data_IF_754115828117
#
_entry.id   IF_754115828117
#
_cell.length_a   1.000
_cell.length_b   1.000
_cell.length_c   1.000
_cell.angle_alpha   90.00
_cell.angle_beta   90.00
_cell.angle_gamma   90.00
#
_symmetry.space_group_name_H-M   'P 1'
#
loop_
_entity.id
_entity.type
_entity.pdbx_description
1 polymer ?
#
# COMPACT_ATOMS: atom_id res chain seq x y z
N UNK A 1 33.65 24.03 34.97
CA UNK A 1 34.00 24.59 36.12
C UNK A 1 35.44 25.10 36.48
N UNK A 2 36.14 26.79 36.76
CA UNK A 2 34.72 27.40 36.67
C UNK A 2 35.96 29.09 36.29
N UNK A 3 35.33 30.04 35.66
CA UNK A 3 35.78 31.18 36.69
C UNK A 3 37.39 32.33 36.71
N UNK A 4 37.44 32.75 36.67
CA UNK A 4 36.82 34.37 36.84
C UNK A 4 38.30 35.19 36.05
N UNK A 5 37.93 36.41 35.53
CA UNK A 5 38.59 38.15 36.41
C UNK A 5 37.70 39.27 35.27
N UNK A 6 37.91 39.79 36.82
CA UNK A 6 37.11 41.40 36.40
C UNK A 6 37.69 42.76 36.14
N UNK A 7 37.43 44.00 36.76
CA UNK A 7 37.19 45.02 35.06
C UNK A 7 37.99 45.92 35.54
N UNK A 8 38.07 47.06 34.91
CA UNK A 8 37.24 48.26 35.52
C UNK A 8 36.31 49.21 34.45
N UNK A 9 35.07 50.19 35.08
CA UNK A 9 34.33 51.18 35.11
C UNK A 9 35.54 52.46 34.67
N UNK A 10 35.03 53.61 34.06
CA UNK A 10 33.76 54.51 33.78
C UNK A 10 34.18 55.21 33.15
N UNK A 11 32.61 56.01 32.44
CA UNK A 11 32.69 57.42 32.48
C UNK A 11 31.51 57.76 30.85
N UNK A 12 29.93 57.92 31.13
CA UNK A 12 29.51 58.95 31.96
C UNK A 12 29.22 60.27 30.73
N UNK A 13 27.52 60.45 30.40
CA UNK A 13 26.22 59.59 30.80
C UNK A 13 24.95 60.16 29.89
N UNK A 14 24.08 59.55 30.30
CA UNK A 14 22.89 59.83 30.17
C UNK A 14 22.00 60.65 29.26
N UNK A 15 20.50 61.00 29.03
CA UNK A 15 19.61 59.94 29.11
C UNK A 15 18.37 59.82 28.26
N UNK A 16 17.40 58.61 27.76
CA UNK A 16 16.30 58.94 27.74
C UNK A 16 15.64 59.34 26.58
N UNK A 17 14.39 58.53 25.74
CA UNK A 17 13.86 57.38 26.28
C UNK A 17 13.23 56.59 25.74
N UNK A 18 12.55 55.46 25.78
CA UNK A 18 12.55 53.76 25.18
C UNK A 18 11.32 54.54 24.16
N UNK A 19 11.02 53.93 23.22
CA UNK A 19 10.27 53.32 22.37
C UNK A 19 9.18 52.08 22.94
N UNK A 20 7.88 51.68 23.58
CA UNK A 20 7.41 50.56 23.19
C UNK A 20 5.90 50.94 24.02
N UNK A 21 5.16 50.09 22.61
CA UNK A 21 3.67 49.36 22.84
C UNK A 21 2.42 50.12 23.33
N UNK A 22 1.61 49.47 22.63
CA UNK A 22 -0.03 49.12 23.20
C UNK A 22 -0.50 50.16 23.45
N UNK A 23 -1.85 50.18 23.31
CA UNK A 23 -3.11 50.03 23.69
C UNK A 23 -4.17 50.17 22.50
N UNK A 24 -4.89 48.95 22.41
CA UNK A 24 -6.61 48.93 22.28
C UNK A 24 -7.04 50.07 22.30
N UNK A 25 -8.06 50.89 21.13
CA UNK A 25 -8.74 52.16 21.26
C UNK A 25 -10.12 50.97 21.09
N UNK A 26 -10.87 50.73 21.87
CA UNK A 26 -12.39 50.27 21.95
C UNK A 26 -13.03 51.46 20.95
N UNK A 27 -13.87 50.71 19.96
CA UNK A 27 -14.71 51.77 19.17
C UNK A 27 -15.74 51.69 19.81
N UNK A 28 -16.48 52.70 20.66
CA UNK A 28 -17.58 53.34 21.30
C UNK A 28 -19.35 53.35 19.99
N UNK A 29 -20.21 52.64 20.36
CA UNK A 29 -21.39 52.30 20.03
C UNK A 29 -21.70 53.93 20.19
N UNK A 30 -21.94 54.80 19.21
CA UNK A 30 -22.80 55.97 19.09
C UNK A 30 -24.17 55.99 19.06
N UNK A 31 -24.94 55.73 20.51
CA UNK A 31 -26.16 55.72 20.56
C UNK A 31 -26.68 56.76 19.76
N UNK A 32 -26.91 57.16 18.45
CA UNK A 32 -27.54 58.44 17.78
C UNK A 32 -28.66 58.27 17.80
N UNK A 33 -28.88 59.99 18.45
CA UNK A 33 -30.36 60.13 19.13
C UNK A 33 -31.29 60.48 18.37
N UNK A 34 -32.58 60.69 18.11
CA UNK A 34 -34.18 60.84 17.08
C UNK A 34 -33.90 62.50 17.10
N UNK A 35 -33.55 63.38 16.32
CA UNK A 35 -34.00 64.24 15.89
C UNK A 35 -34.72 64.49 14.66
N UNK A 36 -36.00 64.73 14.86
CA UNK A 36 -37.03 64.95 14.04
C UNK A 36 -37.26 66.86 13.67
N UNK A 37 -37.28 66.71 11.93
CA UNK A 37 -36.88 67.94 10.98
C UNK A 37 -37.74 67.58 9.64
N UNK A 38 -38.65 67.86 9.44
CA UNK A 38 -39.18 67.71 8.39
C UNK A 38 -38.52 68.25 6.76
N UNK A 39 -38.30 67.68 6.32
CA UNK A 39 -38.28 67.88 4.95
C UNK A 39 -38.39 67.32 3.48
N UNK A 40 -39.59 67.50 3.19
CA UNK A 40 -39.82 66.51 1.88
C UNK A 40 -39.20 66.43 0.70
N UNK A 41 -38.66 65.73 0.58
CA UNK A 41 -38.26 64.88 -0.48
C UNK A 41 -38.10 63.43 -0.89
N UNK A 42 -37.94 63.23 -2.29
CA UNK A 42 -38.19 61.33 -2.16
C UNK A 42 -36.76 60.40 -1.99
N UNK A 43 -37.14 59.15 -1.45
CA UNK A 43 -36.31 58.26 -0.55
C UNK A 43 -35.41 58.29 -2.08
N UNK A 44 -34.32 57.48 -2.09
CA UNK A 44 -32.69 57.21 -2.68
C UNK A 44 -33.54 55.57 -2.60
N UNK A 45 -33.83 55.09 -3.20
CA UNK A 45 -33.78 53.09 -3.40
C UNK A 45 -32.62 52.95 -2.49
N UNK A 46 -32.58 52.66 -1.07
CA UNK A 46 -31.70 51.90 -0.84
C UNK A 46 -31.93 50.46 -1.24
N UNK A 47 -30.61 49.84 -1.59
CA UNK A 47 -30.39 48.86 -1.88
C UNK A 47 -30.84 47.94 -0.51
N UNK A 48 -31.90 46.95 -0.45
CA UNK A 48 -31.94 46.20 0.75
C UNK A 48 -31.14 45.43 0.34
N UNK A 49 -29.68 45.29 0.74
CA UNK A 49 -28.79 44.56 0.88
C UNK A 49 -29.15 43.73 2.54
N UNK A 50 -29.79 42.51 2.54
CA UNK A 50 -30.13 41.46 2.76
C UNK A 50 -29.90 42.39 4.64
N UNK A 51 -31.16 42.67 5.08
CA UNK A 51 -31.20 42.82 6.89
C UNK A 51 -32.72 42.28 7.05
N UNK A 52 -32.38 40.41 7.10
CA UNK A 52 -33.54 39.81 7.18
C UNK A 52 -33.00 38.53 7.50
N UNK A 53 -33.28 38.04 9.15
CA UNK A 53 -32.92 37.06 9.15
C UNK A 53 -31.96 35.76 9.35
N UNK A 54 -30.81 36.56 10.17
CA UNK A 54 -29.77 35.58 10.45
C UNK A 54 -29.68 34.03 11.20
N UNK A 55 -30.90 32.79 10.97
CA UNK A 55 -31.35 31.87 11.38
C UNK A 55 -31.19 30.99 10.12
N UNK A 56 -32.01 30.72 9.22
CA UNK A 56 -32.16 29.97 8.03
C UNK A 56 -30.63 29.53 7.20
N UNK A 57 -29.66 30.27 7.18
CA UNK A 57 -28.47 30.21 6.99
C UNK A 57 -27.85 29.55 7.85
N UNK A 58 -27.71 29.50 8.66
CA UNK A 58 -27.00 28.75 9.10
C UNK A 58 -27.52 27.16 9.65
N UNK A 59 -28.70 26.82 10.22
CA UNK A 59 -29.61 25.58 9.85
C UNK A 59 -29.24 24.89 8.60
N UNK A 60 -29.42 25.85 7.21
CA UNK A 60 -29.45 25.13 6.27
C UNK A 60 -27.81 24.26 5.73
N UNK A 61 -26.84 25.19 6.47
CA UNK A 61 -25.35 24.76 6.19
C UNK A 61 -24.93 23.69 7.21
N UNK A 62 -25.53 24.02 8.43
CA UNK A 62 -25.37 22.60 9.49
C UNK A 62 -25.55 21.13 8.79
N UNK A 63 -27.05 21.47 8.13
CA UNK A 63 -27.95 20.01 7.36
C UNK A 63 -27.37 19.44 6.43
N UNK A 64 -26.52 20.77 5.44
CA UNK A 64 -25.55 20.18 4.47
C UNK A 64 -24.22 19.40 4.53
N UNK A 65 -24.06 20.12 5.81
CA UNK A 65 -22.53 19.79 6.35
C UNK A 65 -22.30 18.28 7.05
N UNK A 66 -23.82 18.26 7.67
CA UNK A 66 -24.29 16.96 8.52
C UNK A 66 -24.07 15.94 7.33
N UNK A 67 -24.85 16.06 6.32
CA UNK A 67 -25.21 15.54 5.05
C UNK A 67 -23.97 14.70 4.80
N UNK A 68 -23.21 15.76 4.13
CA UNK A 68 -21.57 15.72 3.54
C UNK A 68 -20.97 14.33 4.10
N UNK A 69 -20.69 15.11 6.03
CA UNK A 69 -20.07 14.02 6.81
C UNK A 69 -20.83 12.74 6.69
N UNK A 70 -21.76 12.49 6.23
CA UNK A 70 -22.46 10.90 6.89
C UNK A 70 -22.20 10.34 5.37
N UNK A 71 -22.17 11.03 4.60
CA UNK A 71 -21.86 10.27 2.66
C UNK A 71 -20.65 9.89 3.14
N UNK A 72 -19.56 10.62 3.36
CA UNK A 72 -18.56 10.75 3.64
C UNK A 72 -18.19 9.33 4.97
N UNK A 73 -18.47 9.35 5.51
CA UNK A 73 -18.86 8.02 6.42
C UNK A 73 -19.24 6.86 6.00
N UNK A 74 -20.24 6.86 5.48
CA UNK A 74 -20.75 6.09 4.66
C UNK A 74 -20.32 5.45 3.70
N UNK A 75 -19.05 6.51 2.77
CA UNK A 75 -18.18 5.42 1.76
C UNK A 75 -16.80 5.18 2.48
N UNK A 76 -16.50 5.43 3.41
CA UNK A 76 -15.45 5.21 4.34
C UNK A 76 -15.67 3.56 4.96
N UNK A 77 -16.98 3.66 5.47
CA UNK A 77 -17.57 1.94 5.95
C UNK A 77 -17.71 0.98 4.76
N UNK A 78 -18.28 1.33 3.87
CA UNK A 78 -18.72 1.01 2.68
C UNK A 78 -17.33 0.32 1.91
N UNK A 79 -16.24 1.37 1.79
CA UNK A 79 -14.99 0.69 1.58
C UNK A 79 -14.28 -0.19 2.56
N UNK A 80 -14.39 0.09 4.12
CA UNK A 80 -13.63 -1.15 4.56
C UNK A 80 -14.14 -2.13 4.66
N UNK A 81 -15.62 -2.34 4.21
CA UNK A 81 -16.68 -3.72 3.89
C UNK A 81 -16.26 -4.45 2.47
N UNK A 82 -16.04 -3.60 1.51
CA UNK A 82 -15.77 -4.21 0.32
C UNK A 82 -14.30 -4.76 0.26
N UNK A 83 -13.59 -4.02 0.92
CA UNK A 83 -11.47 -4.28 1.16
C UNK A 83 -11.84 -5.62 2.23
N UNK A 84 -12.40 -5.81 3.23
CA UNK A 84 -11.96 -6.87 4.14
C UNK A 84 -13.21 -7.92 3.49
N UNK A 85 -14.03 -7.83 2.25
CA UNK A 85 -14.64 -8.64 1.78
C UNK A 85 -14.20 -9.42 0.54
N UNK A 86 -13.02 -8.77 -0.07
CA UNK A 86 -12.23 -8.90 -1.44
C UNK A 86 -10.87 -9.94 -0.40
N UNK A 87 -10.37 -9.53 0.73
CA UNK A 87 -9.87 -10.37 1.15
C UNK A 87 -9.97 -11.35 2.10
N UNK A 88 -11.01 -11.28 2.33
CA UNK A 88 -11.55 -13.10 2.89
C UNK A 88 -11.76 -13.69 2.03
N UNK A 89 -12.05 -13.53 0.84
CA UNK A 89 -12.64 -14.65 -0.04
C UNK A 89 -11.08 -15.12 -0.97
N UNK A 90 -9.69 -14.31 -0.72
CA UNK A 90 -8.48 -14.71 -1.13
C UNK A 90 -8.33 -16.26 -1.29
N UNK A 91 -7.62 -17.55 -2.00
CA UNK A 91 -7.34 -18.39 -2.11
C UNK A 91 -6.00 -18.23 -1.02
N UNK A 92 -5.72 -19.68 -0.41
CA UNK A 92 -5.23 -19.86 0.59
C UNK A 92 -4.12 -20.62 -0.99
N UNK A 93 -2.84 -20.66 -0.65
CA UNK A 93 -1.98 -20.32 -2.09
C UNK A 93 -0.63 -21.25 -0.86
N UNK A 94 -0.49 -22.45 -0.91
CA UNK A 94 0.61 -23.10 -0.19
C UNK A 94 1.48 -23.37 -1.50
N UNK A 95 2.85 -24.21 -1.02
CA UNK A 95 4.03 -24.91 -1.62
C UNK A 95 3.73 -26.54 -1.46
N UNK A 96 3.10 -27.49 -2.32
CA UNK A 96 2.89 -28.87 -2.44
C UNK A 96 4.37 -29.26 -2.74
N UNK A 97 5.03 -29.04 -3.53
CA UNK A 97 6.22 -29.78 -4.21
C UNK A 97 7.42 -28.95 -4.69
N UNK A 98 8.43 -28.79 -4.32
CA UNK A 98 9.57 -27.76 -5.21
C UNK A 98 10.85 -28.93 -5.43
N UNK A 99 10.99 -29.09 -6.91
CA UNK A 99 12.21 -30.10 -7.17
C UNK A 99 13.00 -29.09 -7.78
N UNK A 100 14.40 -29.50 -8.00
CA UNK A 100 15.30 -29.14 -8.85
C UNK A 100 16.05 -29.98 -10.13
N UNK A 101 15.18 -30.09 -10.67
CA UNK A 101 15.80 -31.37 -12.16
C UNK A 101 16.82 -30.63 -12.64
N UNK A 102 17.95 -31.87 -12.86
CA UNK A 102 19.41 -31.22 -13.70
C UNK A 102 19.74 -30.13 -13.18
N UNK A 103 20.20 -29.89 -11.72
CA UNK A 103 21.51 -29.22 -11.09
C UNK A 103 23.07 -29.45 -11.76
N UNK A 104 23.12 -28.79 -12.43
CA UNK A 104 24.82 -28.91 -13.31
C UNK A 104 25.07 -27.77 -12.64
N UNK A 105 26.25 -27.86 -11.91
CA UNK A 105 27.27 -26.73 -11.53
C UNK A 105 28.49 -27.14 -12.05
N UNK A 106 28.84 -26.00 -13.56
CA UNK A 106 29.68 -26.31 -14.29
C UNK A 106 30.90 -24.86 -13.72
N UNK A 107 32.04 -25.34 -12.93
CA UNK A 107 33.10 -24.11 -12.28
C UNK A 107 34.28 -24.42 -13.62
N UNK A 108 34.17 -22.83 -14.01
CA UNK A 108 35.71 -22.80 -15.12
C UNK A 108 36.35 -21.90 -14.33
N UNK A 109 37.38 -21.85 -15.08
CA UNK A 109 38.60 -21.11 -14.05
C UNK A 109 38.80 -19.56 -14.11
N UNK A 110 37.50 -19.22 -14.87
CA UNK A 110 37.05 -17.49 -14.99
C UNK A 110 35.60 -17.22 -14.56
N UNK A 111 34.72 -18.48 -14.56
CA UNK A 111 33.41 -18.20 -14.43
C UNK A 111 32.38 -19.46 -13.57
N UNK A 112 31.80 -19.20 -12.46
CA UNK A 112 30.91 -20.49 -11.96
C UNK A 112 29.84 -20.27 -12.61
N UNK A 113 28.92 -21.43 -13.47
CA UNK A 113 27.94 -21.62 -14.36
C UNK A 113 27.31 -22.63 -13.92
N UNK A 114 25.77 -22.31 -13.58
CA UNK A 114 24.75 -22.81 -12.84
C UNK A 114 23.46 -23.02 -13.75
N UNK A 115 23.61 -24.46 -14.25
CA UNK A 115 22.50 -24.77 -15.16
C UNK A 115 21.45 -25.82 -14.72
N UNK A 116 20.14 -25.06 -13.93
CA UNK A 116 19.35 -25.47 -13.22
C UNK A 116 17.98 -25.48 -13.29
N UNK A 117 17.16 -26.55 -13.61
CA UNK A 117 15.96 -26.63 -13.74
C UNK A 117 14.87 -26.15 -12.23
N UNK A 118 14.08 -25.69 -12.02
CA UNK A 118 12.79 -25.47 -11.22
C UNK A 118 11.63 -26.07 -11.52
N UNK A 119 10.91 -27.07 -10.75
CA UNK A 119 9.69 -27.68 -10.76
C UNK A 119 9.26 -27.48 -9.63
N UNK A 120 8.24 -26.06 -9.40
CA UNK A 120 7.57 -25.59 -8.54
C UNK A 120 5.96 -26.41 -8.49
N UNK A 121 5.36 -27.09 -7.59
CA UNK A 121 4.14 -26.90 -7.51
C UNK A 121 3.23 -25.96 -6.39
N UNK A 122 2.74 -25.11 -6.81
CA UNK A 122 1.41 -24.52 -5.81
C UNK A 122 -0.06 -25.14 -5.65
N UNK A 123 -0.24 -25.03 -4.51
CA UNK A 123 -1.64 -25.35 -4.38
C UNK A 123 -2.36 -23.90 -4.30
N UNK A 124 -3.83 -23.92 -4.81
CA UNK A 124 -4.33 -23.03 -4.59
C UNK A 124 -5.54 -23.73 -3.96
N UNK A 125 -5.65 -23.30 -2.88
CA UNK A 125 -7.23 -23.88 -2.12
C UNK A 125 -8.48 -22.65 -1.82
N UNK A 126 -9.39 -22.58 -2.47
CA UNK A 126 -10.65 -21.84 -2.44
C UNK A 126 -11.50 -21.95 -1.39
N UNK A 127 -11.19 -21.66 -0.09
CA UNK A 127 -12.38 -21.88 1.04
C UNK A 127 -13.30 -21.72 0.84
N UNK A 128 -13.63 -20.50 0.02
CA UNK A 128 -15.15 -20.24 -0.49
C UNK A 128 -16.20 -20.66 -0.71
N UNK A 129 -17.04 -21.00 -0.21
CA UNK A 129 -18.40 -21.78 -0.92
C UNK A 129 -19.09 -21.08 -1.40
N UNK A 130 -19.09 -20.20 -1.74
CA UNK A 130 -20.28 -19.32 -3.01
C UNK A 130 -19.38 -18.44 -4.25
N UNK A 131 -18.30 -18.37 -4.36
CA UNK A 131 -17.21 -17.41 -4.77
C UNK A 131 -16.34 -18.21 -5.70
N UNK A 132 -16.56 -17.99 -6.74
CA UNK A 132 -15.43 -18.80 -8.19
C UNK A 132 -14.39 -17.52 -8.34
N UNK A 133 -13.21 -18.16 -8.38
CA UNK A 133 -11.99 -17.46 -8.59
C UNK A 133 -11.43 -17.65 -10.08
N UNK A 134 -11.35 -16.73 -10.61
CA UNK A 134 -11.04 -16.34 -12.18
C UNK A 134 -9.55 -16.18 -11.99
N UNK A 135 -8.49 -16.50 -12.63
CA UNK A 135 -6.91 -16.15 -12.68
C UNK A 135 -7.13 -16.23 -14.44
N UNK A 136 -6.64 -14.35 -14.49
CA UNK A 136 -5.91 -14.29 -16.08
C UNK A 136 -4.43 -14.80 -16.08
N UNK A 137 -3.90 -14.64 -17.27
CA UNK A 137 -2.47 -14.88 -17.44
C UNK A 137 -1.33 -14.32 -16.54
N UNK A 138 -0.67 -15.16 -16.04
CA UNK A 138 -0.20 -14.49 -14.49
C UNK A 138 1.73 -14.85 -14.66
N UNK A 139 2.86 -14.07 -14.61
CA UNK A 139 3.61 -13.95 -14.97
C UNK A 139 4.44 -14.58 -13.80
N UNK A 140 5.32 -15.65 -13.18
CA UNK A 140 5.84 -16.01 -12.28
C UNK A 140 7.66 -15.61 -12.82
N UNK A 141 8.09 -14.95 -11.61
CA UNK A 141 9.72 -14.25 -11.49
C UNK A 141 10.47 -15.53 -10.18
N UNK A 142 11.14 -16.17 -10.77
CA UNK A 142 12.12 -17.17 -9.82
C UNK A 142 13.12 -16.46 -9.28
N UNK A 143 13.47 -16.08 -7.71
CA UNK A 143 14.68 -16.04 -7.70
C UNK A 143 15.73 -17.16 -6.43
N UNK A 144 17.18 -17.61 -7.18
CA UNK A 144 17.40 -17.98 -5.77
C UNK A 144 18.38 -16.88 -5.12
N UNK A 145 18.81 -16.83 -3.86
CA UNK A 145 19.87 -16.51 -3.39
C UNK A 145 19.33 -15.11 -3.36
N UNK A 146 18.44 -14.34 -3.74
CA UNK A 146 17.83 -13.21 -4.24
C UNK A 146 18.52 -12.89 -5.83
N UNK A 147 19.49 -13.25 -6.45
CA UNK A 147 19.31 -13.50 -7.75
C UNK A 147 18.18 -14.36 -9.06
N UNK A 148 17.99 -13.54 -9.28
CA UNK A 148 16.64 -13.76 -10.74
C UNK A 148 17.54 -14.87 -11.42
N UNK A 149 16.64 -15.44 -11.72
CA UNK A 149 17.69 -17.49 -12.35
C UNK A 149 16.60 -17.24 -14.00
N UNK A 150 14.89 -16.79 -13.55
CA UNK A 150 13.81 -17.20 -14.88
C UNK A 150 12.54 -16.28 -14.69
N UNK A 151 11.89 -16.77 -15.46
CA UNK A 151 11.13 -16.01 -15.86
C UNK A 151 10.02 -17.07 -16.17
N UNK A 152 8.78 -17.48 -15.67
CA UNK A 152 7.35 -18.33 -16.20
C UNK A 152 6.33 -17.59 -16.85
N UNK A 153 5.73 -17.98 -17.88
CA UNK A 153 4.59 -17.54 -17.87
C UNK A 153 3.28 -18.66 -17.90
N UNK A 154 2.68 -18.39 -17.13
CA UNK A 154 1.39 -19.58 -16.41
C UNK A 154 -0.05 -18.85 -17.39
N UNK A 155 -0.49 -19.89 -18.04
CA UNK A 155 -2.45 -19.81 -18.19
C UNK A 155 -2.89 -19.61 -17.18
N UNK A 156 -3.63 -18.36 -17.67
CA UNK A 156 -5.14 -18.38 -16.66
C UNK A 156 -6.27 -19.47 -16.58
N UNK A 157 -6.51 -19.93 -15.63
CA UNK A 157 -7.58 -21.02 -15.18
C UNK A 157 -8.78 -20.51 -14.23
N UNK A 158 -9.87 -21.62 -14.42
CA UNK A 158 -10.87 -20.91 -13.69
C UNK A 158 -11.05 -21.83 -12.31
N UNK A 159 -11.51 -21.34 -10.97
CA UNK A 159 -11.50 -22.39 -9.84
C UNK A 159 -12.58 -22.03 -8.95
N UNK A 160 -13.74 -23.05 -9.24
CA UNK A 160 -14.92 -23.40 -8.51
C UNK A 160 -14.59 -22.94 -6.44
N UNK A 161 -15.98 -22.76 -6.49
CA UNK A 161 -16.24 -22.67 -5.14
C UNK A 161 -15.78 -23.85 -4.34
N UNK A 162 -15.12 -23.77 -2.81
CA UNK A 162 -14.64 -25.31 -2.53
C UNK A 162 -13.54 -25.83 -3.24
N UNK A 163 -12.65 -25.45 -4.24
CA UNK A 163 -12.05 -26.36 -5.47
C UNK A 163 -10.44 -26.38 -5.00
N UNK A 164 -9.87 -27.09 -4.98
CA UNK A 164 -8.30 -27.32 -4.94
C UNK A 164 -8.36 -27.17 -6.64
N UNK A 165 -6.86 -26.40 -7.05
CA UNK A 165 -5.96 -26.39 -7.81
C UNK A 165 -4.78 -26.30 -7.84
N UNK A 166 -4.22 -27.28 -8.70
CA UNK A 166 -2.41 -27.54 -8.55
C UNK A 166 -1.97 -26.76 -9.91
N UNK A 167 -1.39 -25.42 -9.58
CA UNK A 167 -0.42 -24.52 -10.25
C UNK A 167 1.04 -25.63 -10.55
N UNK A 168 1.28 -26.08 -11.87
CA UNK A 168 2.77 -26.17 -11.90
C UNK A 168 3.62 -25.12 -12.48
N UNK A 169 4.52 -24.72 -11.86
CA UNK A 169 5.58 -23.52 -12.80
C UNK A 169 6.83 -24.26 -12.75
N UNK A 170 7.01 -24.45 -13.75
CA UNK A 170 8.94 -25.13 -14.92
C UNK A 170 9.23 -23.87 -15.10
N UNK A 171 10.63 -23.86 -14.75
CA UNK A 171 11.23 -22.65 -15.41
C UNK A 171 12.88 -23.39 -15.44
N UNK A 172 13.89 -23.42 -16.95
CA UNK A 172 15.30 -23.49 -16.58
C UNK A 172 16.09 -22.14 -16.01
N UNK A 173 16.70 -22.20 -15.43
CA UNK A 173 17.86 -21.12 -15.01
C UNK A 173 18.72 -21.43 -16.22
N UNK A 174 18.79 -20.81 -17.83
CA UNK A 174 20.23 -21.08 -17.77
C UNK A 174 20.44 -20.47 -17.90
N UNK A 175 22.62 -20.32 -17.52
CA UNK A 175 23.04 -19.24 -18.07
C UNK A 175 22.99 -18.33 -16.90
N UNK A 176 22.70 -18.01 -15.61
CA UNK A 176 22.84 -17.09 -14.56
C UNK A 176 24.53 -17.12 -14.40
N UNK A 177 25.17 -16.09 -14.59
CA UNK A 177 26.37 -15.46 -14.14
C UNK A 177 26.54 -15.40 -12.60
N UNK A 178 26.89 -16.10 -12.00
CA UNK A 178 27.62 -15.83 -10.37
C UNK A 178 28.59 -14.87 -10.40
N UNK A 179 28.29 -13.96 -9.78
CA UNK A 179 29.51 -12.99 -9.52
C UNK A 179 30.49 -13.58 -8.74
N UNK A 180 31.29 -13.24 -9.18
CA UNK A 180 32.67 -13.95 -8.12
C UNK A 180 32.65 -14.22 -6.99
N UNK A 181 32.36 -12.98 -6.16
CA UNK A 181 31.84 -12.82 -4.65
C UNK A 181 31.23 -13.64 -4.33
N UNK A 182 30.21 -14.14 -4.31
CA UNK A 182 29.38 -15.29 -4.15
C UNK A 182 29.08 -16.72 -4.46
N UNK A 183 30.47 -16.80 -5.62
CA UNK A 183 30.28 -17.45 -6.71
C UNK A 183 30.81 -19.17 -5.86
N UNK A 184 31.39 -18.93 -4.86
CA UNK A 184 31.60 -20.41 -3.93
C UNK A 184 30.53 -20.94 -2.83
N UNK A 185 29.69 -20.21 -2.50
CA UNK A 185 28.54 -20.55 -1.64
C UNK A 185 27.38 -21.03 -2.15
N UNK A 186 27.13 -20.62 -3.44
CA UNK A 186 26.30 -21.65 -4.26
C UNK A 186 26.51 -22.68 -5.04
N UNK A 187 27.62 -23.10 -5.49
CA UNK A 187 27.84 -24.53 -5.39
C UNK A 187 27.23 -25.80 -4.66
N UNK A 188 28.31 -24.80 -3.05
CA UNK A 188 28.39 -25.97 -2.27
C UNK A 188 27.07 -25.68 -1.48
N UNK A 189 26.14 -24.88 -1.57
CA UNK A 189 24.33 -24.75 -0.99
C UNK A 189 23.71 -25.84 -1.90
N UNK A 190 24.02 -25.62 -2.77
CA UNK A 190 23.38 -26.78 -4.41
C UNK A 190 23.77 -27.98 -4.23
N UNK A 191 24.96 -28.41 -3.39
CA UNK A 191 25.28 -29.98 -3.20
C UNK A 191 24.81 -30.41 -1.63
N UNK A 192 24.57 -29.15 -0.86
CA UNK A 192 24.32 -29.52 0.60
C UNK A 192 22.47 -29.47 0.66
N UNK A 193 20.99 -28.77 -0.29
CA UNK A 193 20.48 -29.02 -0.04
C UNK A 193 20.04 -27.24 0.78
N UNK A 194 20.91 -26.57 0.40
CA UNK A 194 20.63 -25.29 1.40
C UNK A 194 20.17 -24.45 0.53
N UNK A 195 19.70 -24.55 -0.85
CA UNK A 195 19.29 -23.78 -1.70
C UNK A 195 17.90 -23.16 -1.04
N UNK A 196 18.08 -21.65 -1.12
CA UNK A 196 16.73 -20.86 -0.78
C UNK A 196 16.12 -20.37 -1.92
N UNK A 197 14.53 -20.52 -2.33
CA UNK A 197 14.26 -19.71 -3.44
C UNK A 197 12.84 -19.39 -3.10
N UNK A 198 13.11 -17.93 -3.54
CA UNK A 198 11.87 -17.17 -3.74
C UNK A 198 10.97 -17.21 -5.22
N UNK A 199 9.54 -16.82 -4.89
CA UNK A 199 9.11 -16.91 -5.91
C UNK A 199 7.60 -16.17 -5.73
N UNK A 200 7.91 -15.23 -6.70
CA UNK A 200 6.96 -13.90 -7.32
C UNK A 200 5.82 -14.08 -8.33
N UNK A 201 4.71 -14.32 -8.25
CA UNK A 201 4.02 -14.03 -9.13
C UNK A 201 3.16 -13.37 -9.15
N UNK A 202 2.81 -12.54 -10.57
CA UNK A 202 1.94 -11.27 -10.78
C UNK A 202 1.28 -11.35 -11.69
N UNK A 203 -0.35 -11.26 -11.51
CA UNK A 203 -1.29 -11.70 -12.27
C UNK A 203 -2.50 -10.58 -12.24
N UNK A 204 -3.92 -10.94 -12.59
CA UNK A 204 -4.90 -10.31 -12.34
C UNK A 204 -6.03 -11.70 -12.14
N UNK A 205 -6.70 -10.81 -11.00
CA UNK A 205 -7.99 -12.31 -10.33
C UNK A 205 -9.39 -11.43 -11.23
N UNK A 206 -10.21 -12.35 -10.78
CA UNK A 206 -11.51 -12.11 -10.47
C UNK A 206 -11.75 -13.12 -10.21
N UNK A 207 -13.03 -12.48 -9.10
CA UNK A 207 -14.23 -12.73 -8.40
C UNK A 207 -15.47 -12.73 -8.87
N UNK A 208 -16.18 -14.22 -8.88
CA UNK A 208 -17.90 -14.76 -9.73
C UNK A 208 -18.09 -14.77 -8.22
N UNK A 209 -19.54 -13.64 -8.45
CA UNK A 209 -20.58 -13.90 -7.24
C UNK A 209 -21.93 -14.33 -8.13
N UNK A 210 -22.03 -15.71 -8.55
CA UNK A 210 -23.16 -15.79 -9.26
C UNK A 210 -23.32 -14.62 -10.77
N UNK A 211 -23.99 -13.88 -10.52
CA UNK A 211 -24.23 -12.32 -11.55
C UNK A 211 -23.66 -11.68 -11.86
N UNK A 212 -22.89 -11.53 -10.55
CA UNK A 212 -22.09 -10.17 -9.95
C UNK A 212 -20.70 -10.59 -10.55
N UNK A 213 -19.78 -9.95 -11.14
CA UNK A 213 -18.44 -10.13 -11.32
C UNK A 213 -17.49 -9.14 -11.25
N UNK A 214 -16.45 -9.53 -10.42
CA UNK A 214 -15.40 -8.32 -10.12
C UNK A 214 -14.23 -8.93 -11.01
N UNK A 215 -13.93 -8.40 -12.02
CA UNK A 215 -12.90 -8.88 -12.68
C UNK A 215 -11.48 -7.39 -12.71
N UNK A 216 -10.10 -8.57 -13.31
CA UNK A 216 -9.26 -7.45 -13.50
C UNK A 216 -8.82 -6.53 -11.86
N UNK A 217 -9.09 -7.45 -10.65
CA UNK A 217 -8.42 -7.09 -9.96
C UNK A 217 -6.35 -7.39 -9.85
N UNK A 218 -5.97 -6.93 -9.77
CA UNK A 218 -4.55 -7.10 -9.54
C UNK A 218 -3.70 -7.43 -8.28
N UNK A 219 -3.38 -8.59 -8.83
CA UNK A 219 -2.88 -9.66 -7.27
C UNK A 219 -0.83 -9.93 -7.09
N UNK A 220 -0.64 -9.97 -6.51
CA UNK A 220 0.72 -10.94 -5.87
C UNK A 220 0.60 -11.59 -4.98
N UNK A 221 1.27 -12.97 -5.58
CA UNK A 221 1.57 -13.68 -4.66
C UNK A 221 3.28 -13.86 -4.15
N UNK A 222 3.86 -14.53 -3.02
CA UNK A 222 5.06 -14.10 -2.88
C UNK A 222 5.01 -15.41 -1.60
N UNK A 223 6.03 -16.02 -2.14
CA UNK A 223 6.60 -17.37 -1.71
C UNK A 223 8.13 -16.98 -1.66
N UNK A 224 8.36 -16.88 -0.45
CA UNK A 224 9.78 -16.53 0.32
C UNK A 224 10.39 -17.73 0.71
N UNK A 225 11.69 -17.80 1.21
CA UNK A 225 12.32 -18.97 2.15
C UNK A 225 11.67 -20.06 1.70
N UNK A 226 11.66 -20.75 0.98
CA UNK A 226 11.42 -21.67 0.29
C UNK A 226 12.67 -23.01 0.07
N UNK A 227 12.84 -24.07 1.06
CA UNK A 227 14.03 -24.98 1.30
C UNK A 227 13.70 -25.93 0.50
N UNK A 228 14.01 -26.75 0.02
CA UNK A 228 13.78 -28.00 -0.43
C UNK A 228 13.80 -28.97 0.59
N UNK A 229 14.39 -29.44 1.42
CA UNK A 229 14.21 -29.91 2.32
C UNK A 229 13.10 -29.95 2.95
N UNK A 230 12.82 -28.46 3.90
CA UNK A 230 11.23 -28.56 4.03
C UNK A 230 9.76 -29.00 3.73
N UNK A 231 10.47 -28.95 2.32
CA UNK A 231 8.68 -29.07 1.40
C UNK A 231 9.29 -30.57 0.89
N UNK A 232 10.69 -31.31 1.28
CA UNK A 232 10.27 -32.63 0.89
C UNK A 232 9.97 -33.56 2.18
N UNK A 233 9.95 -33.33 3.31
CA UNK A 233 9.86 -33.55 4.48
C UNK A 233 8.06 -33.70 4.85
N UNK A 234 7.26 -33.06 3.49
CA UNK A 234 5.86 -32.53 3.70
C UNK A 234 5.48 -31.86 4.60
N UNK A 235 6.37 -30.19 4.49
CA UNK A 235 6.16 -29.14 5.04
C UNK A 235 5.81 -28.46 3.71
N UNK A 236 4.35 -27.92 3.71
CA UNK A 236 3.72 -27.27 2.72
C UNK A 236 3.74 -25.56 3.17
N UNK A 237 4.56 -24.27 3.29
CA UNK A 237 4.44 -23.39 3.40
C UNK A 237 3.73 -22.74 2.45
N UNK A 238 2.91 -21.65 3.45
CA UNK A 238 1.88 -20.79 2.92
C UNK A 238 2.64 -19.48 2.39
N UNK A 239 1.82 -19.15 1.22
CA UNK A 239 2.72 -18.15 0.66
C UNK A 239 1.90 -16.96 0.87
N UNK A 240 1.99 -15.83 0.96
CA UNK A 240 1.42 -14.79 1.17
C UNK A 240 0.81 -13.76 -0.03
N UNK A 241 -0.73 -13.80 -0.15
CA UNK A 241 -1.14 -13.26 -1.55
C UNK A 241 -1.60 -11.99 -0.74
N UNK A 242 -1.55 -10.88 -1.73
CA UNK A 242 -1.81 -9.43 -1.86
C UNK A 242 -2.24 -8.76 -3.03
N UNK A 243 -3.98 -8.20 -2.86
CA UNK A 243 -4.28 -8.15 -3.75
C UNK A 243 -4.38 -6.05 -4.42
N UNK A 244 -4.87 -5.26 -5.09
CA UNK A 244 -4.19 -4.52 -5.13
C UNK A 244 -2.97 -3.77 -4.89
N UNK A 245 -1.56 -4.51 -5.38
CA UNK A 245 -0.38 -4.88 -5.36
C UNK A 245 -0.20 -3.72 -6.52
N UNK A 246 -0.23 -2.93 -6.79
CA UNK A 246 0.24 -1.69 -8.22
C UNK A 246 1.75 -2.05 -8.09
N UNK A 247 2.05 -2.57 -9.79
CA UNK A 247 3.26 -2.66 -10.24
C UNK A 247 4.32 -0.91 -10.01
#
# INVERSE_FOLDING_TARGET
MPDIETPPLSEGGHPAGKKQNETRRVAFSDVSECSTVPGTYPRKKSRKCCRSGGSCCFICCAWACLGVVAVILGLLVLGVWFVSFVKSDLPEVRVHSLSFPGLRVANSSTETRLDTGVDLRLNFTNKNSKIGISYEKMTAEISVEEIRIGRAHVSGFLQEPRSQSILKIATQATRSVIPNDDGQDLPSNAKSKAIVLDVVLNGMLGLNFGSFKLHRLPFVIKCTDLKQAEVNIGLEPRCGIRIFAFK
#
